data_IF_828540406709
#
_entry.id   IF_828540406709
#
_cell.length_a   1.000
_cell.length_b   1.000
_cell.length_c   1.000
_cell.angle_alpha   90.00
_cell.angle_beta   90.00
_cell.angle_gamma   90.00
#
_symmetry.space_group_name_H-M   'P 1'
#
loop_
_entity.id
_entity.type
_entity.pdbx_description
1 polymer ?
#
# COMPACT_ATOMS: atom_id res chain seq x y z
N UNK A 1 -18.87 -60.38 -65.74
CA UNK A 1 -17.49 -60.38 -64.83
C UNK A 1 -16.93 -61.67 -64.35
N UNK A 2 -16.58 -62.63 -64.23
CA UNK A 2 -16.40 -63.51 -63.30
C UNK A 2 -15.71 -63.05 -62.09
N UNK A 3 -15.89 -63.91 -60.84
CA UNK A 3 -15.40 -63.60 -59.81
C UNK A 3 -14.25 -63.59 -59.57
N UNK A 4 -13.50 -63.90 -60.64
CA UNK A 4 -12.05 -63.84 -60.40
C UNK A 4 -11.42 -62.27 -60.81
N UNK A 5 -12.17 -62.05 -61.76
CA UNK A 5 -12.07 -60.40 -62.25
C UNK A 5 -12.85 -59.44 -61.23
N UNK A 6 -13.27 -59.55 -60.48
CA UNK A 6 -13.87 -59.06 -59.38
C UNK A 6 -12.71 -59.08 -57.92
N UNK A 7 -12.13 -59.99 -57.59
CA UNK A 7 -11.35 -60.42 -56.91
C UNK A 7 -9.82 -59.53 -57.09
N UNK A 8 -9.25 -59.75 -58.18
CA UNK A 8 -8.12 -59.34 -58.87
C UNK A 8 -8.85 -57.84 -58.94
N UNK A 9 -9.62 -57.20 -58.98
CA UNK A 9 -10.15 -55.49 -59.03
C UNK A 9 -10.11 -55.10 -57.71
N UNK A 10 -10.93 -55.85 -56.39
CA UNK A 10 -10.43 -55.56 -55.40
C UNK A 10 -9.15 -55.85 -54.66
N UNK A 11 -8.04 -56.68 -55.36
CA UNK A 11 -6.61 -56.25 -54.47
C UNK A 11 -5.99 -55.44 -54.99
N UNK A 12 -6.45 -54.97 -56.50
CA UNK A 12 -5.07 -53.58 -57.36
C UNK A 12 -5.98 -52.37 -55.93
N UNK A 13 -7.44 -52.33 -55.81
CA UNK A 13 -8.17 -50.73 -55.21
C UNK A 13 -7.52 -51.03 -53.81
N UNK A 14 -7.63 -52.15 -53.21
CA UNK A 14 -6.90 -52.55 -52.16
C UNK A 14 -5.41 -51.53 -51.86
N UNK A 15 -4.71 -52.22 -52.76
CA UNK A 15 -2.51 -51.54 -52.69
C UNK A 15 -3.10 -50.04 -52.91
N UNK A 16 -3.71 -49.80 -53.59
CA UNK A 16 -3.71 -48.37 -53.84
C UNK A 16 -4.03 -47.92 -52.42
N UNK A 17 -5.09 -47.80 -52.17
CA UNK A 17 -5.66 -47.51 -51.26
C UNK A 17 -4.22 -47.50 -49.70
N UNK A 18 -3.85 -48.34 -49.43
CA UNK A 18 -2.70 -48.24 -49.01
C UNK A 18 -1.43 -47.63 -49.27
N UNK A 19 -1.40 -47.41 -50.83
CA UNK A 19 -0.04 -46.56 -51.24
C UNK A 19 -1.19 -45.07 -51.25
N UNK A 20 -2.10 -44.77 -51.34
CA UNK A 20 -2.26 -43.29 -50.99
C UNK A 20 -3.19 -43.08 -49.45
N UNK A 21 -2.84 -43.73 -48.20
CA UNK A 21 -2.61 -43.76 -46.85
C UNK A 21 -1.12 -43.66 -46.50
N UNK A 22 -0.47 -44.37 -47.31
CA UNK A 22 1.06 -44.33 -46.92
C UNK A 22 1.40 -42.30 -47.44
N UNK A 23 0.91 -42.15 -48.77
CA UNK A 23 1.14 -40.33 -49.07
C UNK A 23 0.23 -39.48 -48.01
N UNK A 24 -0.74 -40.01 -47.70
CA UNK A 24 -1.63 -39.07 -46.48
C UNK A 24 -0.91 -38.83 -45.58
N UNK A 25 -0.33 -40.38 -44.68
CA UNK A 25 0.45 -39.75 -43.78
C UNK A 25 1.66 -39.29 -43.50
N UNK A 26 2.38 -39.37 -45.12
CA UNK A 26 3.33 -38.13 -44.94
C UNK A 26 3.33 -36.96 -45.27
N UNK A 27 2.40 -36.31 -45.77
CA UNK A 27 1.63 -35.10 -45.97
C UNK A 27 1.18 -35.15 -44.74
N UNK A 28 0.52 -35.40 -43.51
CA UNK A 28 0.19 -35.42 -42.60
C UNK A 28 1.40 -34.28 -41.78
N UNK A 29 2.22 -35.21 -41.47
CA UNK A 29 4.09 -35.36 -41.27
C UNK A 29 4.49 -33.56 -41.73
N UNK A 30 4.67 -33.48 -42.70
CA UNK A 30 5.14 -32.44 -43.32
C UNK A 30 4.13 -30.82 -42.74
N UNK A 31 3.18 -31.34 -42.66
CA UNK A 31 1.84 -30.37 -42.60
C UNK A 31 2.15 -30.16 -41.17
N UNK A 32 2.44 -31.00 -39.89
CA UNK A 32 2.49 -30.63 -38.95
C UNK A 32 4.05 -30.35 -38.23
N UNK A 33 5.01 -30.84 -39.10
CA UNK A 33 6.38 -30.13 -39.08
C UNK A 33 5.98 -28.40 -39.88
N UNK A 34 5.36 -28.03 -40.85
CA UNK A 34 5.73 -26.52 -40.78
C UNK A 34 4.65 -25.89 -39.78
N UNK A 35 3.67 -26.90 -39.26
CA UNK A 35 2.42 -25.91 -38.51
C UNK A 35 3.36 -25.64 -37.10
N UNK A 36 4.45 -26.23 -37.10
CA UNK A 36 5.39 -26.41 -35.81
C UNK A 36 6.47 -25.11 -35.94
N UNK A 37 6.78 -24.71 -37.10
CA UNK A 37 7.64 -23.65 -37.18
C UNK A 37 7.22 -22.31 -37.49
N UNK A 38 6.50 -22.87 -38.07
CA UNK A 38 4.80 -21.37 -38.02
C UNK A 38 4.74 -20.84 -36.81
N UNK A 39 4.65 -21.54 -35.61
CA UNK A 39 4.01 -21.32 -34.56
C UNK A 39 5.60 -20.76 -34.11
N UNK A 40 6.79 -21.07 -34.22
CA UNK A 40 7.74 -20.55 -33.32
C UNK A 40 8.44 -19.21 -34.23
N UNK A 41 8.04 -19.44 -35.35
CA UNK A 41 8.12 -17.86 -36.03
C UNK A 41 6.94 -17.23 -35.46
N UNK A 42 6.02 -17.61 -35.22
CA UNK A 42 4.29 -16.03 -34.62
C UNK A 42 4.34 -15.71 -32.60
N UNK A 43 5.57 -16.70 -32.50
CA UNK A 43 5.81 -16.42 -31.01
C UNK A 43 6.81 -15.79 -30.28
N UNK A 44 6.83 -14.41 -30.21
CA UNK A 44 8.39 -13.39 -29.91
C UNK A 44 8.51 -13.50 -28.84
N UNK A 45 7.63 -14.26 -27.91
CA UNK A 45 8.64 -14.77 -26.63
C UNK A 45 9.30 -15.69 -26.08
N UNK A 46 8.94 -16.36 -26.86
CA UNK A 46 9.86 -17.91 -27.34
C UNK A 46 10.78 -17.51 -27.77
N UNK A 47 11.36 -16.48 -28.66
CA UNK A 47 12.94 -15.87 -29.19
C UNK A 47 13.51 -15.15 -27.83
N UNK A 48 13.26 -14.68 -27.00
CA UNK A 48 13.55 -14.22 -25.89
C UNK A 48 13.84 -15.06 -24.36
N UNK A 49 15.41 -14.91 -24.28
CA UNK A 49 16.62 -15.60 -23.28
C UNK A 49 14.37 -15.39 -22.24
N UNK A 50 14.53 -16.63 -21.45
CA UNK A 50 13.86 -16.55 -19.86
C UNK A 50 13.96 -15.65 -19.01
N UNK A 51 15.49 -15.08 -18.59
CA UNK A 51 15.45 -14.16 -18.10
C UNK A 51 15.00 -12.94 -18.36
N UNK A 52 14.91 -12.87 -19.70
CA UNK A 52 14.34 -11.51 -20.01
C UNK A 52 12.77 -11.55 -20.75
N UNK A 53 12.11 -12.20 -20.93
CA UNK A 53 11.35 -12.73 -20.09
C UNK A 53 10.17 -12.86 -18.98
N UNK A 54 11.37 -13.48 -18.14
CA UNK A 54 11.20 -13.44 -16.67
C UNK A 54 10.82 -11.80 -16.35
N UNK A 55 12.20 -10.81 -16.57
CA UNK A 55 11.75 -9.01 -16.33
C UNK A 55 10.64 -8.53 -16.38
N UNK A 56 10.76 -8.77 -17.90
CA UNK A 56 9.36 -8.38 -18.49
C UNK A 56 8.44 -8.84 -17.58
N UNK A 57 7.98 -9.62 -17.64
CA UNK A 57 6.19 -10.18 -16.58
C UNK A 57 6.62 -9.56 -15.61
N UNK A 58 7.79 -9.45 -14.61
CA UNK A 58 7.80 -8.54 -13.23
C UNK A 58 7.12 -7.04 -13.86
N UNK A 59 7.63 -6.28 -14.77
CA UNK A 59 7.52 -4.88 -15.17
C UNK A 59 6.23 -4.85 -15.45
N UNK A 60 5.67 -5.77 -16.20
CA UNK A 60 4.32 -5.96 -16.50
C UNK A 60 3.37 -5.86 -15.32
N UNK A 61 3.40 -6.14 -14.04
CA UNK A 61 2.63 -6.09 -13.03
C UNK A 61 2.30 -5.11 -12.38
N UNK A 62 1.18 -4.86 -11.80
CA UNK A 62 0.98 -3.16 -11.67
C UNK A 62 1.57 -2.79 -10.81
N UNK A 63 2.16 -1.38 -10.60
CA UNK A 63 3.44 -0.71 -9.45
C UNK A 63 2.27 -0.55 -8.04
N UNK A 64 1.31 -0.96 -8.22
CA UNK A 64 0.49 -0.79 -6.48
C UNK A 64 -0.51 -2.25 -6.22
N UNK A 65 0.08 -2.78 -5.28
CA UNK A 65 -0.08 -3.96 -5.27
C UNK A 65 -1.70 -4.42 -4.47
N UNK A 66 -2.36 -3.01 -4.52
CA UNK A 66 -3.95 -2.77 -4.43
C UNK A 66 -5.01 -3.21 -5.97
N UNK A 67 -3.73 -3.25 -6.88
CA UNK A 67 -4.54 -3.58 -7.99
C UNK A 67 -4.24 -4.95 -8.75
N UNK A 68 -3.31 -5.99 -8.00
CA UNK A 68 -2.89 -7.11 -8.28
C UNK A 68 -4.63 -8.52 -7.75
N UNK A 69 -5.24 -8.48 -8.57
CA UNK A 69 -5.75 -9.32 -8.54
C UNK A 69 -5.11 -10.62 -8.79
N UNK A 70 -6.40 -11.34 -7.85
CA UNK A 70 -5.44 -12.92 -7.87
C UNK A 70 -5.62 -13.60 -8.96
N UNK A 71 -6.64 -13.48 -10.12
CA UNK A 71 -7.42 -13.94 -11.36
C UNK A 71 -6.24 -13.00 -12.53
N UNK A 72 -5.36 -11.60 -12.20
CA UNK A 72 -4.72 -11.29 -12.95
C UNK A 72 -3.34 -11.71 -13.44
N UNK A 73 -2.45 -10.99 -13.39
CA UNK A 73 -0.88 -11.26 -13.88
C UNK A 73 -0.85 -11.60 -12.37
N UNK A 74 0.12 -12.54 -11.80
CA UNK A 74 0.96 -13.71 -12.55
C UNK A 74 -0.07 -14.96 -13.47
N UNK A 75 -1.49 -15.02 -13.00
CA UNK A 75 -2.63 -15.74 -13.32
C UNK A 75 -2.53 -16.21 -14.69
N UNK A 76 -2.61 -14.96 -15.32
CA UNK A 76 -2.86 -14.82 -16.88
C UNK A 76 -1.76 -15.50 -17.79
N UNK A 77 -0.31 -15.33 -17.06
CA UNK A 77 1.31 -16.14 -17.85
C UNK A 77 1.05 -17.14 -17.71
N UNK A 78 0.25 -18.36 -17.27
CA UNK A 78 -0.11 -19.75 -17.31
C UNK A 78 -0.94 -20.00 -17.97
N UNK A 79 -1.45 -19.28 -18.82
CA UNK A 79 -2.77 -19.36 -19.85
C UNK A 79 -2.18 -19.07 -21.31
N UNK A 80 -0.91 -18.70 -21.55
CA UNK A 80 -0.76 -18.08 -22.37
C UNK A 80 -0.11 -19.47 -23.48
N UNK A 81 0.78 -19.83 -23.01
CA UNK A 81 1.75 -21.40 -23.81
C UNK A 81 2.75 -21.85 -22.84
N UNK A 82 2.92 -23.07 -22.85
CA UNK A 82 4.07 -23.69 -22.02
C UNK A 82 4.91 -23.10 -21.30
N UNK A 83 5.80 -22.15 -22.35
CA UNK A 83 6.93 -21.89 -22.63
C UNK A 83 6.53 -20.51 -21.46
N UNK A 84 5.70 -19.98 -21.49
CA UNK A 84 5.79 -18.69 -20.33
C UNK A 84 5.06 -19.43 -19.05
N UNK A 85 4.50 -20.66 -18.78
CA UNK A 85 3.72 -21.23 -17.62
C UNK A 85 5.10 -21.74 -16.79
N UNK A 86 6.27 -22.06 -18.02
CA UNK A 86 7.58 -22.56 -17.12
C UNK A 86 8.28 -21.48 -16.52
N UNK A 87 8.88 -20.54 -17.54
CA UNK A 87 9.01 -19.09 -16.87
C UNK A 87 8.60 -18.63 -15.92
N UNK A 88 7.02 -18.36 -15.67
CA UNK A 88 6.07 -17.63 -14.98
C UNK A 88 6.30 -18.62 -13.38
N UNK A 89 6.03 -20.33 -13.67
CA UNK A 89 6.44 -20.91 -12.80
C UNK A 89 7.59 -20.63 -11.63
N UNK A 90 8.64 -20.71 -12.59
CA UNK A 90 9.88 -20.86 -11.96
C UNK A 90 10.78 -19.48 -11.85
N UNK A 91 9.91 -18.50 -11.86
CA UNK A 91 10.19 -16.93 -11.09
C UNK A 91 9.22 -16.81 -9.44
N UNK A 92 9.67 -16.81 -8.81
CA UNK A 92 9.13 -16.42 -7.04
C UNK A 92 8.28 -15.48 -7.10
N UNK A 93 9.53 -14.23 -7.83
CA UNK A 93 9.33 -12.66 -7.64
C UNK A 93 8.12 -12.40 -8.24
N UNK A 94 7.29 -13.61 -8.86
CA UNK A 94 5.85 -12.79 -9.64
C UNK A 94 4.61 -13.01 -8.67
N UNK A 95 5.25 -14.18 -7.45
CA UNK A 95 4.08 -14.49 -6.72
C UNK A 95 4.36 -14.01 -5.31
N UNK A 96 5.01 -13.27 -5.35
CA UNK A 96 5.33 -12.45 -4.09
C UNK A 96 4.40 -11.45 -4.13
N UNK A 97 3.62 -11.32 -4.39
CA UNK A 97 2.59 -9.78 -4.54
C UNK A 97 0.98 -10.48 -4.74
N UNK A 98 -0.07 -9.91 -3.68
CA UNK A 98 -1.13 -10.34 -3.82
C UNK A 98 -1.77 -9.76 -3.53
N UNK A 99 -3.12 -9.49 -3.91
CA UNK A 99 -4.74 -8.57 -3.26
C UNK A 99 -5.51 -9.86 -3.20
N UNK A 100 -6.00 -9.69 -2.21
CA UNK A 100 -7.14 -11.07 -1.68
C UNK A 100 -8.44 -9.92 -1.24
N UNK A 101 -9.25 -9.82 -2.12
CA UNK A 101 -10.51 -9.38 -1.90
C UNK A 101 -11.50 -10.67 -1.85
N UNK A 102 -12.15 -9.56 -0.19
CA UNK A 102 -13.18 -10.73 0.56
C UNK A 102 -14.50 -9.82 0.36
N UNK A 103 -16.01 -10.05 0.19
CA UNK A 103 -15.78 -11.64 -0.05
C UNK A 103 -15.47 -11.99 -1.83
N UNK A 104 -14.83 -12.49 -2.07
CA UNK A 104 -13.94 -12.78 -3.14
C UNK A 104 -15.07 -14.55 -4.16
N UNK A 105 -14.47 -14.80 -5.03
CA UNK A 105 -15.38 -15.49 -5.66
C UNK A 105 -14.47 -17.10 -5.11
N UNK A 106 -15.59 -17.92 -4.91
CA UNK A 106 -15.24 -19.16 -4.41
C UNK A 106 -14.18 -19.96 -4.61
N UNK A 107 -13.19 -21.04 -3.45
CA UNK A 107 -11.99 -21.05 -4.34
C UNK A 107 -10.27 -19.99 -3.65
N UNK A 108 -10.72 -18.99 -3.36
CA UNK A 108 -9.37 -18.35 -2.75
C UNK A 108 -8.80 -19.01 -2.46
N UNK A 109 -8.89 -19.31 -1.10
CA UNK A 109 -7.74 -20.42 -0.18
C UNK A 109 -6.94 -21.17 -1.28
N UNK A 110 -7.40 -22.01 -2.30
CA UNK A 110 -6.63 -22.69 -3.14
C UNK A 110 -5.84 -21.67 -3.76
N UNK A 111 -6.38 -20.83 -4.48
CA UNK A 111 -5.45 -19.76 -5.32
C UNK A 111 -4.32 -19.43 -4.40
N UNK A 112 -4.80 -18.14 -2.99
CA UNK A 112 -3.68 -18.34 -2.22
C UNK A 112 -2.54 -19.41 -2.15
N UNK A 113 -3.06 -20.36 -1.54
CA UNK A 113 -2.23 -21.46 -1.15
C UNK A 113 -1.19 -21.67 -2.93
N UNK A 114 -1.60 -22.00 -3.63
CA UNK A 114 -0.80 -22.29 -5.01
C UNK A 114 -0.16 -20.47 -5.01
N UNK A 115 -0.40 -19.86 -4.54
CA UNK A 115 0.49 -18.65 -4.99
C UNK A 115 1.86 -18.44 -3.84
N UNK A 116 1.34 -18.80 -2.87
CA UNK A 116 2.34 -19.00 -1.52
C UNK A 116 3.40 -20.08 -1.96
N UNK A 117 2.77 -21.27 -2.43
CA UNK A 117 3.88 -22.42 -2.52
C UNK A 117 5.04 -21.63 -4.02
N UNK A 118 4.99 -21.36 -4.92
CA UNK A 118 5.16 -20.12 -5.55
C UNK A 118 6.15 -19.27 -5.02
N UNK A 119 5.87 -18.72 -4.45
CA UNK A 119 6.52 -17.13 -3.52
C UNK A 119 7.84 -17.99 -2.68
N UNK A 120 7.35 -19.38 -2.80
CA UNK A 120 8.50 -19.98 -1.98
C UNK A 120 9.22 -19.23 -0.52
N UNK A 121 10.47 -18.55 -1.16
CA UNK A 121 11.11 -18.27 0.35
C UNK A 121 11.27 -16.32 -0.04
N UNK A 122 10.58 -15.68 -1.22
CA UNK A 122 10.43 -14.47 -1.39
C UNK A 122 9.62 -13.94 -0.49
N UNK A 123 9.87 -12.30 0.00
CA UNK A 123 9.22 -11.59 0.96
C UNK A 123 7.81 -11.21 0.02
N UNK A 124 6.87 -11.34 0.97
CA UNK A 124 5.71 -11.58 0.21
C UNK A 124 4.94 -9.81 0.69
N UNK A 125 4.25 -9.78 -0.19
CA UNK A 125 3.13 -8.50 0.20
C UNK A 125 1.76 -8.51 -0.39
N UNK A 126 1.13 -8.73 0.80
CA UNK A 126 0.29 -9.36 0.87
C UNK A 126 -0.80 -8.05 1.24
N UNK A 127 -2.12 -7.77 0.17
CA UNK A 127 -3.27 -6.71 0.72
C UNK A 127 -4.29 -7.73 1.21
N UNK A 128 -4.88 -7.66 1.74
CA UNK A 128 -6.35 -7.96 2.35
C UNK A 128 -7.16 -7.02 2.61
N UNK A 129 -8.27 -6.82 1.77
CA UNK A 129 -9.30 -6.31 1.88
C UNK A 129 -11.09 -6.69 1.94
N UNK A 130 -11.14 -6.33 2.83
CA UNK A 130 -12.66 -7.32 3.34
C UNK A 130 -12.61 -7.50 4.23
N UNK A 131 -13.74 -8.47 5.09
CA UNK A 131 -13.64 -9.56 5.94
C UNK A 131 -12.96 -10.24 5.66
N UNK A 132 -12.04 -11.06 6.89
CA UNK A 132 -10.73 -11.89 6.46
C UNK A 132 -11.54 -13.34 6.89
N UNK A 133 -11.21 -13.75 5.87
CA UNK A 133 -11.98 -15.23 5.60
C UNK A 133 -10.81 -16.03 6.41
N UNK A 134 -11.15 -16.95 7.68
CA UNK A 134 -10.29 -17.25 8.44
C UNK A 134 -9.34 -18.67 8.17
N UNK A 135 -9.85 -19.35 6.74
CA UNK A 135 -9.27 -19.86 6.23
C UNK A 135 -8.28 -19.38 5.33
N UNK A 136 -8.33 -18.38 4.58
CA UNK A 136 -7.22 -17.53 4.13
C UNK A 136 -6.39 -16.91 5.09
N UNK A 137 -6.98 -16.19 6.13
CA UNK A 137 -6.02 -15.88 7.24
C UNK A 137 -4.92 -17.45 7.79
N UNK A 138 -5.76 -17.78 8.80
CA UNK A 138 -4.17 -19.07 8.66
C UNK A 138 -3.07 -19.36 7.57
N UNK A 139 -3.78 -19.49 6.67
CA UNK A 139 -2.62 -19.86 4.94
C UNK A 139 -1.76 -18.50 5.30
N UNK A 140 -2.33 -17.37 5.45
CA UNK A 140 -1.21 -16.65 5.07
C UNK A 140 -0.08 -16.29 6.19
N UNK A 141 -1.20 -16.39 7.84
CA UNK A 141 -0.42 -16.56 8.69
C UNK A 141 0.75 -17.44 8.95
N UNK A 142 0.51 -18.69 8.19
CA UNK A 142 1.40 -19.66 8.34
C UNK A 142 2.58 -19.38 7.76
N UNK A 143 2.56 -18.28 7.00
CA UNK A 143 4.04 -17.90 6.15
C UNK A 143 4.62 -16.23 6.73
N UNK A 144 4.12 -15.94 8.23
CA UNK A 144 3.71 -14.58 8.80
C UNK A 144 5.62 -14.30 8.76
N UNK A 145 6.35 -15.17 8.70
CA UNK A 145 7.96 -14.91 8.56
C UNK A 145 8.62 -14.32 7.21
N UNK A 146 7.77 -14.59 6.31
CA UNK A 146 7.72 -13.73 4.89
C UNK A 146 7.45 -12.69 4.53
N UNK A 147 6.43 -12.20 5.54
CA UNK A 147 5.69 -10.90 5.20
C UNK A 147 6.48 -10.24 5.55
N UNK A 148 6.71 -9.17 4.59
CA UNK A 148 7.87 -7.80 4.12
C UNK A 148 6.68 -6.76 3.69
N UNK A 149 5.41 -6.81 3.34
CA UNK A 149 4.13 -5.43 3.54
C UNK A 149 3.17 -6.36 3.49
N UNK A 150 2.50 -6.08 4.42
CA UNK A 150 0.86 -5.95 5.04
C UNK A 150 0.22 -5.11 4.82
N UNK A 151 -0.82 -5.10 4.15
CA UNK A 151 -2.02 -4.06 4.08
C UNK A 151 -3.42 -5.17 4.55
N UNK A 152 -3.65 -4.39 5.50
CA UNK A 152 -5.68 -4.94 6.22
C UNK A 152 -6.17 -3.84 6.12
N UNK A 153 -7.31 -4.34 5.49
CA UNK A 153 -8.33 -3.49 5.10
C UNK A 153 -9.59 -3.89 5.96
N UNK A 154 -10.05 -4.21 6.76
CA UNK A 154 -11.43 -4.62 7.64
C UNK A 154 -12.48 -3.85 7.03
N UNK A 155 -13.42 -4.61 5.99
CA UNK A 155 -14.26 -4.25 5.91
C UNK A 155 -15.49 -4.49 7.08
N UNK A 156 -16.56 -3.01 6.94
CA UNK A 156 -17.35 -3.50 8.02
C UNK A 156 -18.10 -4.90 8.35
N UNK A 157 -17.31 -5.00 9.80
CA UNK A 157 -17.04 -6.51 9.91
C UNK A 157 -18.82 -6.54 11.10
N UNK A 158 -19.37 -7.30 10.59
CA UNK A 158 -20.65 -7.85 11.61
C UNK A 158 -19.97 -8.13 12.42
N UNK A 159 -20.52 -7.54 13.63
CA UNK A 159 -20.57 -7.74 15.12
C UNK A 159 -20.40 -9.23 15.58
N UNK A 160 -20.31 -10.41 15.00
CA UNK A 160 -20.34 -11.97 15.04
C UNK A 160 -18.81 -11.78 14.92
N UNK A 161 -17.63 -11.50 14.24
CA UNK A 161 -16.35 -11.42 14.05
C UNK A 161 -15.63 -12.41 15.10
N UNK A 162 -14.48 -13.14 15.79
CA UNK A 162 -13.63 -13.23 17.34
C UNK A 162 -12.56 -11.80 17.26
N UNK A 163 -12.71 -11.11 18.09
CA UNK A 163 -11.43 -9.99 17.75
C UNK A 163 -10.33 -10.65 18.51
N UNK A 164 -10.23 -11.43 18.75
CA UNK A 164 -8.69 -11.73 18.92
C UNK A 164 -7.59 -12.20 18.13
N UNK A 165 -8.11 -12.44 16.49
CA UNK A 165 -7.68 -12.36 15.53
C UNK A 165 -6.62 -11.66 15.14
N UNK A 166 -6.88 -10.05 15.59
CA UNK A 166 -6.31 -8.56 14.73
C UNK A 166 -5.06 -8.35 15.70
N UNK A 167 -5.10 -9.07 17.11
CA UNK A 167 -3.76 -8.95 18.20
C UNK A 167 -2.74 -9.65 18.13
N UNK A 168 -3.51 -11.28 17.62
CA UNK A 168 -2.78 -12.44 17.14
C UNK A 168 -1.56 -12.13 16.00
N UNK A 169 -2.21 -11.56 15.09
CA UNK A 169 -1.96 -11.48 13.97
C UNK A 169 -1.22 -10.41 13.81
N UNK A 170 -0.50 -9.11 14.31
CA UNK A 170 0.62 -8.33 14.52
C UNK A 170 2.08 -9.28 14.70
N UNK A 171 1.13 -9.97 16.36
CA UNK A 171 2.17 -10.62 16.59
C UNK A 171 2.95 -11.76 15.65
N UNK A 172 2.48 -12.30 14.59
CA UNK A 172 3.58 -13.17 14.00
C UNK A 172 4.17 -13.09 13.42
N UNK A 173 4.02 -11.45 12.73
CA UNK A 173 4.73 -11.24 11.55
C UNK A 173 6.20 -10.24 12.01
N UNK A 174 7.68 -10.83 12.29
CA UNK A 174 8.52 -9.88 12.93
C UNK A 174 9.20 -9.02 11.68
N UNK A 175 8.83 -9.68 10.53
CA UNK A 175 9.74 -9.17 8.98
C UNK A 175 8.96 -8.17 8.55
N UNK A 176 7.74 -7.31 8.92
CA UNK A 176 6.96 -6.51 8.25
C UNK A 176 7.93 -5.49 8.01
N UNK A 177 8.44 -4.62 6.83
CA UNK A 177 8.72 -3.48 6.74
C UNK A 177 7.84 -2.62 6.21
N UNK A 178 6.46 -2.79 6.07
CA UNK A 178 5.31 -1.87 5.36
C UNK A 178 3.87 -2.35 6.07
N UNK A 179 3.19 -1.65 7.08
CA UNK A 179 2.21 -2.70 7.48
C UNK A 179 1.36 -0.91 7.19
N UNK A 180 -0.18 -0.99 6.93
CA UNK A 180 -0.91 -0.53 6.42
C UNK A 180 -2.44 -0.84 6.91
N UNK A 181 -2.80 -0.28 7.67
CA UNK A 181 -4.16 -0.95 8.57
C UNK A 181 -5.53 0.65 8.18
N UNK A 182 -6.02 -0.13 7.65
CA UNK A 182 -7.84 0.15 7.38
C UNK A 182 -8.60 -0.20 7.93
N UNK A 183 -9.67 0.82 8.92
CA UNK A 183 -10.79 0.31 9.34
C UNK A 183 -10.63 -1.00 10.43
N UNK A 184 -9.36 -0.89 11.29
CA UNK A 184 -9.50 -2.13 11.66
C UNK A 184 -9.76 -1.55 13.24
N UNK A 185 -10.72 -2.15 13.54
CA UNK A 185 -11.61 -1.86 14.97
C UNK A 185 -10.55 -2.99 16.06
N UNK A 186 -9.83 -3.36 17.03
CA UNK A 186 -9.54 -3.31 18.28
C UNK A 186 -10.11 -3.54 19.30
N UNK A 187 -11.35 -4.39 19.60
CA UNK A 187 -12.03 -4.04 20.83
C UNK A 187 -11.58 -4.24 22.30
N UNK A 188 -11.78 -3.36 23.37
CA UNK A 188 -11.36 -3.72 24.58
C UNK A 188 -11.77 -5.33 25.12
N UNK A 189 -11.44 -6.06 25.74
CA UNK A 189 -12.39 -6.83 26.69
C UNK A 189 -12.35 -6.36 27.75
N UNK A 190 -13.62 -6.74 28.02
CA UNK A 190 -14.40 -6.53 29.37
C UNK A 190 -13.88 -7.84 30.02
N UNK A 191 -12.67 -6.87 31.25
CA UNK A 191 -12.21 -7.51 32.21
C UNK A 191 -11.18 -8.99 31.96
N UNK A 192 -10.34 -8.42 32.78
CA UNK A 192 -9.09 -9.02 33.27
C UNK A 192 -8.61 -10.05 32.97
N UNK A 193 -8.70 -10.10 31.62
CA UNK A 193 -6.95 -11.71 31.42
C UNK A 193 -5.81 -10.80 31.28
N UNK A 194 -5.11 -10.71 32.21
CA UNK A 194 -3.32 -10.24 32.00
C UNK A 194 -2.91 -11.45 30.83
N UNK A 195 -2.83 -11.15 29.45
CA UNK A 195 -2.25 -11.52 28.60
C UNK A 195 -2.49 -11.34 27.25
N UNK A 196 -2.48 -9.77 27.04
CA UNK A 196 -2.38 -9.75 25.17
C UNK A 196 -0.82 -9.30 25.13
N UNK A 197 -0.09 -9.89 24.50
CA UNK A 197 1.22 -9.44 24.69
C UNK A 197 1.32 -8.19 23.65
N UNK A 198 2.01 -7.14 23.84
CA UNK A 198 2.67 -6.64 23.25
C UNK A 198 3.17 -6.45 21.88
N UNK A 199 2.51 -6.32 20.80
CA UNK A 199 3.17 -6.58 19.58
C UNK A 199 4.67 -6.10 19.70
N UNK A 200 5.72 -6.63 19.25
CA UNK A 200 7.33 -6.32 18.78
C UNK A 200 6.80 -6.46 17.21
N UNK A 201 7.27 -4.82 16.30
CA UNK A 201 7.17 -4.94 15.46
C UNK A 201 9.00 -4.41 15.22
N UNK A 202 9.73 -5.07 15.01
CA UNK A 202 11.43 -4.27 15.51
C UNK A 202 12.05 -3.68 13.97
N UNK A 203 11.37 -4.51 12.91
CA UNK A 203 11.72 -4.03 11.61
C UNK A 203 10.77 -3.05 10.86
N UNK A 204 9.54 -2.34 11.84
CA UNK A 204 9.24 -1.17 10.80
C UNK A 204 9.28 -0.09 10.69
N UNK A 205 9.58 0.62 9.51
CA UNK A 205 10.07 1.69 9.25
C UNK A 205 9.05 2.83 8.88
N UNK A 206 7.93 2.34 8.48
CA UNK A 206 6.34 2.75 8.42
C UNK A 206 5.37 2.45 8.88
N UNK A 207 4.04 2.91 9.31
CA UNK A 207 2.93 2.56 9.80
C UNK A 207 2.13 3.57 9.59
N UNK A 208 1.18 3.07 8.25
CA UNK A 208 -0.25 3.89 8.11
C UNK A 208 -1.23 3.29 8.49
N UNK A 209 -1.81 3.96 9.22
CA UNK A 209 -3.15 3.77 9.96
C UNK A 209 -4.55 4.73 9.54
N UNK A 210 -5.07 4.09 9.30
CA UNK A 210 -7.00 4.87 8.52
C UNK A 210 -8.48 4.12 8.76
N UNK A 211 -9.37 4.80 9.22
CA UNK A 211 -10.80 4.49 9.57
C UNK A 211 -11.80 5.17 9.40
N UNK A 212 -12.63 4.92 8.60
CA UNK A 212 -13.94 5.57 8.26
C UNK A 212 -15.01 5.52 9.43
N UNK A 213 -14.97 4.62 10.68
CA UNK A 213 -15.83 4.23 11.45
C UNK A 213 -15.74 4.98 12.61
N UNK A 214 -14.93 5.81 13.26
CA UNK A 214 -14.88 6.85 14.58
C UNK A 214 -16.24 7.69 14.38
N UNK A 215 -17.02 6.89 15.44
CA UNK A 215 -17.85 7.86 15.73
C UNK A 215 -17.26 8.87 16.67
N UNK A 216 -17.88 9.91 16.95
CA UNK A 216 -17.30 11.25 17.24
C UNK A 216 -17.28 10.78 18.87
N UNK A 217 -15.80 10.81 19.01
CA UNK A 217 -15.10 10.45 20.52
C UNK A 217 -14.47 9.52 20.97
N UNK A 218 -14.28 8.35 19.76
CA UNK A 218 -13.58 7.22 19.90
C UNK A 218 -12.40 7.82 19.38
N UNK A 219 -11.42 6.99 20.24
CA UNK A 219 -9.85 7.17 19.17
C UNK A 219 -9.72 5.73 19.37
N UNK A 220 -9.10 5.30 18.43
CA UNK A 220 -8.30 4.02 18.48
C UNK A 220 -7.41 3.66 18.89
N UNK A 221 -7.34 1.89 19.82
CA UNK A 221 -6.12 1.43 20.75
C UNK A 221 -5.45 0.84 20.23
N UNK A 222 -5.09 0.93 18.79
CA UNK A 222 -3.95 0.27 18.68
C UNK A 222 -2.74 0.71 18.85
N UNK A 223 -2.35 1.63 18.95
CA UNK A 223 -1.14 2.08 19.11
C UNK A 223 -0.80 1.87 20.69
N UNK A 224 -2.08 1.31 21.58
CA UNK A 224 -1.59 0.62 22.84
C UNK A 224 -0.75 -0.66 22.66
N UNK A 225 -1.06 -1.64 21.74
CA UNK A 225 -1.13 -3.25 21.78
C UNK A 225 -0.02 -3.20 21.15
N UNK A 226 0.93 -1.93 20.00
CA UNK A 226 2.49 -2.13 19.01
C UNK A 226 3.77 -1.30 20.47
N UNK A 227 4.78 -1.72 19.67
CA UNK A 227 6.09 -1.38 20.00
C UNK A 227 6.74 -1.40 18.39
N UNK A 228 7.52 -0.23 17.81
CA UNK A 228 8.01 0.02 16.68
C UNK A 228 9.46 1.30 17.17
N UNK A 229 9.91 0.41 17.24
CA UNK A 229 11.43 1.30 17.58
C UNK A 229 12.28 1.52 16.23
N UNK A 230 11.44 1.25 15.41
CA UNK A 230 12.13 1.38 14.59
C UNK A 230 11.85 2.35 13.67
N UNK A 231 10.73 2.68 13.80
CA UNK A 231 9.45 3.76 13.01
C UNK A 231 10.43 4.88 12.55
N UNK A 232 10.10 5.48 11.40
CA UNK A 232 10.76 6.46 10.58
C UNK A 232 9.75 7.21 10.31
N UNK A 233 8.50 6.45 9.76
CA UNK A 233 7.03 7.37 9.14
C UNK A 233 5.57 6.90 10.02
N UNK A 234 5.28 7.42 10.74
CA UNK A 234 3.59 7.38 11.24
C UNK A 234 2.84 8.15 10.77
N UNK A 235 1.92 7.58 10.16
CA UNK A 235 0.65 8.30 9.19
C UNK A 235 -0.83 7.55 10.23
N UNK A 236 -1.29 9.08 11.37
CA UNK A 236 -2.36 8.68 11.53
C UNK A 236 -3.92 9.08 11.14
N UNK A 237 -4.45 8.58 9.87
CA UNK A 237 -5.18 9.57 9.04
C UNK A 237 -6.50 9.60 10.17
N UNK A 238 -7.40 9.02 10.95
CA UNK A 238 -8.42 8.84 11.91
C UNK A 238 -8.20 9.27 12.61
N UNK A 239 -9.09 10.15 13.67
CA UNK A 239 -8.35 10.73 14.81
C UNK A 239 -8.27 9.98 15.93
N UNK A 240 -6.96 9.89 16.31
CA UNK A 240 -6.29 9.17 17.70
C UNK A 240 -6.26 10.34 18.88
N UNK A 241 -6.24 9.23 19.44
CA UNK A 241 -6.30 9.80 20.87
C UNK A 241 -4.79 10.41 21.53
N UNK A 242 -4.31 11.55 21.87
CA UNK A 242 -3.20 12.08 22.11
C UNK A 242 -2.22 11.35 23.46
N UNK A 243 -3.12 10.73 24.52
CA UNK A 243 -2.28 9.89 25.34
C UNK A 243 -2.29 8.69 24.71
N UNK A 244 -3.05 7.96 23.62
CA UNK A 244 -2.24 6.78 23.23
C UNK A 244 -1.39 6.95 22.17
N UNK A 245 -0.96 8.15 21.26
CA UNK A 245 0.23 8.33 20.98
C UNK A 245 1.08 8.82 21.19
N UNK A 246 1.05 9.66 22.91
CA UNK A 246 2.23 9.89 23.55
C UNK A 246 2.90 8.34 23.99
N UNK A 247 1.98 7.58 24.75
CA UNK A 247 2.18 6.62 25.23
C UNK A 247 2.64 5.47 24.49
N UNK A 248 2.63 5.19 22.89
CA UNK A 248 3.45 4.19 22.44
C UNK A 248 4.63 5.46 21.65
N UNK A 249 4.47 6.48 21.83
CA UNK A 249 5.79 7.40 21.65
C UNK A 249 6.89 6.79 22.93
N UNK A 250 7.08 6.96 24.06
CA UNK A 250 6.97 6.77 25.02
C UNK A 250 7.90 5.41 25.15
N UNK A 251 6.88 4.58 24.77
CA UNK A 251 7.22 3.04 24.77
C UNK A 251 8.15 2.09 24.08
N UNK A 252 7.94 3.29 22.71
CA UNK A 252 8.63 2.43 21.32
C UNK A 252 9.77 3.42 21.12
N UNK A 253 10.08 4.71 21.57
CA UNK A 253 10.64 5.73 21.00
C UNK A 253 11.60 5.59 19.86
N UNK A 254 10.92 5.90 19.08
CA UNK A 254 11.39 5.40 17.54
C UNK A 254 12.02 6.75 17.18
N UNK A 255 13.05 6.50 16.18
CA UNK A 255 13.34 7.76 15.26
C UNK A 255 12.90 8.41 14.00
N UNK A 256 11.53 9.00 14.54
CA UNK A 256 10.91 9.40 13.55
C UNK A 256 11.06 10.48 12.43
N UNK A 257 10.89 10.61 11.54
CA UNK A 257 11.26 11.35 10.27
C UNK A 257 10.07 12.19 10.15
N UNK A 258 9.21 11.26 9.50
CA UNK A 258 7.53 11.65 9.17
C UNK A 258 6.44 11.67 10.31
N UNK A 259 5.81 12.32 10.34
CA UNK A 259 4.76 12.53 10.93
C UNK A 259 3.28 13.00 10.69
N UNK A 260 2.27 12.29 10.10
CA UNK A 260 0.91 13.12 9.62
C UNK A 260 -0.17 12.44 11.04
N UNK A 261 -1.35 13.72 11.61
CA UNK A 261 -2.14 13.37 12.27
C UNK A 261 -3.00 14.02 11.32
N UNK A 262 -4.15 13.21 10.91
CA UNK A 262 -5.00 13.27 10.04
C UNK A 262 -6.30 12.99 11.03
N UNK A 263 -7.54 14.50 10.95
CA UNK A 263 -8.49 14.54 11.62
C UNK A 263 -8.33 15.12 12.94
N UNK A 264 -7.39 16.22 13.03
CA UNK A 264 -6.99 16.68 14.54
C UNK A 264 -7.72 17.53 15.00
N UNK A 265 -8.81 17.86 14.73
CA UNK A 265 -10.04 18.53 15.26
C UNK A 265 -10.77 17.23 16.78
N UNK A 266 -10.75 16.13 16.31
CA UNK A 266 -11.07 15.52 16.76
C UNK A 266 -9.96 14.68 17.93
N UNK A 267 -8.93 14.36 17.57
CA UNK A 267 -7.98 13.57 17.95
C UNK A 267 -7.33 14.36 19.48
N UNK A 268 -8.11 15.34 20.23
CA UNK A 268 -7.83 16.04 21.40
C UNK A 268 -6.51 16.30 21.65
N UNK A 269 -5.96 17.05 20.68
CA UNK A 269 -4.26 17.46 20.89
C UNK A 269 -3.98 18.53 21.71
N UNK A 270 -4.77 18.60 22.94
CA UNK A 270 -4.29 19.20 24.22
C UNK A 270 -2.86 19.39 24.60
N UNK A 271 -2.05 18.73 24.18
CA UNK A 271 -0.07 18.32 25.01
C UNK A 271 0.35 18.37 23.52
N UNK A 272 0.11 18.72 22.28
CA UNK A 272 0.60 18.89 21.25
C UNK A 272 2.25 19.10 21.56
N UNK A 273 2.56 19.87 22.54
CA UNK A 273 4.02 20.04 22.58
C UNK A 273 4.87 19.14 23.41
N UNK A 274 3.70 18.16 24.00
CA UNK A 274 4.36 16.90 24.64
C UNK A 274 4.77 16.03 23.16
N UNK A 275 3.78 16.02 22.54
CA UNK A 275 4.35 14.84 21.31
C UNK A 275 5.10 15.31 20.87
N UNK A 276 5.03 16.71 20.23
CA UNK A 276 6.40 16.81 19.37
C UNK A 276 7.59 16.97 20.59
N UNK A 277 7.92 17.13 21.76
CA UNK A 277 8.99 17.13 22.27
C UNK A 277 9.70 15.51 22.60
N UNK A 278 8.32 14.76 22.48
CA UNK A 278 9.32 13.05 22.22
C UNK A 278 9.40 12.98 20.76
N UNK A 279 9.53 13.77 19.47
CA UNK A 279 10.02 13.14 18.29
C UNK A 279 10.66 14.12 17.53
N UNK A 280 12.01 15.00 18.49
CA UNK A 280 12.77 15.77 18.08
C UNK A 280 13.75 15.77 16.71
N UNK A 281 13.73 14.33 15.91
CA UNK A 281 14.18 13.92 14.98
C UNK A 281 13.39 14.19 13.47
N UNK A 282 11.99 14.67 13.69
CA UNK A 282 11.30 14.85 12.84
C UNK A 282 11.69 15.76 11.49
N UNK A 283 11.40 15.64 10.32
CA UNK A 283 11.92 16.72 8.89
C UNK A 283 10.95 16.92 8.66
N UNK A 284 9.64 16.57 8.87
CA UNK A 284 8.24 16.59 8.47
C UNK A 284 7.27 16.90 9.28
N UNK A 285 5.96 17.57 9.40
CA UNK A 285 4.92 17.55 9.88
C UNK A 285 4.05 17.20 9.01
N UNK A 286 2.99 16.67 9.12
CA UNK A 286 1.49 17.35 8.60
C UNK A 286 0.51 16.83 9.52
N UNK A 287 -0.47 17.86 9.41
CA UNK A 287 -1.46 17.70 10.23
C UNK A 287 -3.20 18.22 9.28
N UNK A 288 -3.76 17.61 9.62
CA UNK A 288 -4.97 17.43 8.69
C UNK A 288 -6.13 18.07 9.70
N UNK A 289 -7.35 18.84 8.89
CA UNK A 289 -8.24 19.26 9.67
C UNK A 289 -8.40 20.09 11.54
N UNK A 290 -7.24 20.64 11.07
CA UNK A 290 -6.24 21.46 12.17
C UNK A 290 -7.67 22.80 12.90
N UNK A 291 -8.18 22.98 13.56
CA UNK A 291 -8.82 24.33 14.13
C UNK A 291 -7.83 25.55 14.42
N UNK A 292 -7.87 26.82 13.86
CA UNK A 292 -7.21 27.54 13.85
C UNK A 292 -6.92 28.40 15.44
N UNK A 293 -7.64 27.98 16.57
CA UNK A 293 -6.93 27.78 17.78
C UNK A 293 -5.78 27.35 17.98
N UNK A 294 -5.96 25.69 17.75
CA UNK A 294 -4.60 24.48 17.81
C UNK A 294 -3.75 25.14 16.89
N UNK A 295 -3.77 25.60 15.38
CA UNK A 295 -2.58 25.79 14.48
C UNK A 295 -1.92 27.05 14.98
N UNK A 296 -2.72 27.66 15.88
CA UNK A 296 -1.90 29.15 16.48
C UNK A 296 -0.91 28.36 17.54
N UNK A 297 -1.67 27.47 18.60
CA UNK A 297 -0.80 26.99 18.97
C UNK A 297 0.58 26.23 18.91
N UNK A 298 0.17 25.51 17.76
CA UNK A 298 1.28 24.22 16.97
C UNK A 298 2.54 25.25 16.58
N UNK A 299 1.97 26.76 16.12
CA UNK A 299 2.89 27.77 15.56
C UNK A 299 3.59 28.20 16.46
N UNK A 300 2.81 28.52 17.58
CA UNK A 300 3.52 29.29 18.87
C UNK A 300 4.41 27.89 19.24
N UNK A 301 4.08 27.05 19.35
CA UNK A 301 5.15 25.65 19.89
C UNK A 301 6.21 25.71 18.71
N UNK A 302 6.06 25.66 17.58
CA UNK A 302 6.98 25.65 16.79
C UNK A 302 8.14 27.01 16.31
N UNK A 303 7.70 28.11 17.02
CA UNK A 303 8.40 29.05 16.95
C UNK A 303 9.51 29.52 17.90
N UNK A 304 9.56 28.27 19.37
CA UNK A 304 10.10 28.30 20.43
C UNK A 304 11.73 27.98 19.55
N UNK A 305 12.83 28.26 20.70
CA UNK A 305 13.87 27.72 20.10
C UNK A 305 13.78 26.53 20.65
N UNK A 306 14.50 25.50 19.59
CA UNK A 306 15.18 24.19 19.97
C UNK A 306 14.13 23.03 19.90
N UNK A 307 12.81 23.36 19.15
CA UNK A 307 12.05 22.58 18.98
C UNK A 307 12.05 22.21 17.58
N UNK A 308 11.74 20.59 17.05
CA UNK A 308 11.93 19.97 16.42
C UNK A 308 13.21 20.42 15.56
N UNK A 309 14.24 20.42 15.51
CA UNK A 309 15.64 21.05 14.56
C UNK A 309 15.43 20.90 13.51
N UNK A 310 15.13 19.62 13.62
CA UNK A 310 15.14 19.03 11.78
C UNK A 310 14.32 19.26 10.89
N UNK A 311 12.89 19.69 11.26
CA UNK A 311 11.62 20.14 10.59
C UNK A 311 12.22 21.17 9.46
N UNK A 312 11.84 20.40 8.40
CA UNK A 312 12.02 21.05 6.84
C UNK A 312 10.73 21.50 6.56
N UNK A 313 10.18 20.38 6.43
CA UNK A 313 8.43 20.30 5.87
C UNK A 313 7.33 20.59 6.38
N UNK A 314 6.46 21.60 6.86
CA UNK A 314 5.57 21.58 7.27
C UNK A 314 3.87 21.83 6.45
N UNK A 315 3.03 21.00 6.31
CA UNK A 315 1.91 20.79 5.84
C UNK A 315 0.72 20.63 6.65
N UNK A 316 -0.18 22.08 6.27
CA UNK A 316 -1.40 22.11 6.91
C UNK A 316 -3.04 22.09 5.99
N UNK A 317 -3.16 21.06 6.45
CA UNK A 317 -4.20 20.25 4.91
C UNK A 317 -5.99 20.17 5.96
N UNK A 318 -6.63 20.57 4.89
CA UNK A 318 -8.42 21.09 5.40
C UNK A 318 -8.23 22.16 6.55
N UNK A 319 -8.14 23.34 6.08
CA UNK A 319 -8.05 24.27 7.32
C UNK A 319 -9.83 24.57 6.74
N UNK A 320 -10.60 25.10 7.90
CA UNK A 320 -12.18 25.18 7.98
C UNK A 320 -12.07 26.71 7.60
N UNK A 321 -11.02 27.89 8.17
CA UNK A 321 -11.29 28.99 8.17
C UNK A 321 -10.14 29.87 8.35
N UNK A 322 -10.01 31.16 8.16
CA UNK A 322 -8.69 32.14 8.37
C UNK A 322 -9.26 33.44 8.91
N UNK A 323 -8.33 33.94 9.39
CA UNK A 323 -8.28 35.52 10.23
C UNK A 323 -7.03 36.22 9.89
N UNK A 324 -7.06 37.49 9.98
CA UNK A 324 -6.20 37.99 9.84
C UNK A 324 -5.11 37.91 10.89
N UNK A 325 -5.61 37.96 12.34
CA UNK A 325 -5.00 37.15 13.59
C UNK A 325 -3.78 35.76 13.40
N UNK A 326 -4.61 34.98 12.52
CA UNK A 326 -3.77 33.57 11.96
C UNK A 326 -2.68 33.97 11.15
N UNK A 327 -3.12 34.92 10.01
CA UNK A 327 -1.78 34.93 9.18
C UNK A 327 -0.66 35.90 9.68
N UNK A 328 -1.46 36.44 10.72
CA UNK A 328 0.44 37.42 11.15
C UNK A 328 0.99 36.24 11.83
N UNK A 329 -0.09 35.07 12.71
CA UNK A 329 0.48 34.05 13.37
C UNK A 329 1.77 33.50 12.45
N UNK A 330 1.27 32.84 11.46
CA UNK A 330 1.86 32.08 10.05
C UNK A 330 2.89 33.46 10.02
N UNK A 331 2.85 34.44 9.59
CA UNK A 331 4.54 35.06 9.45
C UNK A 331 5.20 35.27 10.29
N UNK A 332 4.91 35.68 12.13
CA UNK A 332 5.92 35.07 12.92
C UNK A 332 6.69 33.99 12.95
N UNK A 333 5.54 32.88 12.99
CA UNK A 333 6.32 31.45 13.28
C UNK A 333 7.64 31.15 11.96
N UNK A 334 6.90 31.35 10.10
CA UNK A 334 7.69 31.62 9.38
C UNK A 334 9.03 32.53 9.23
N UNK A 335 8.87 33.37 10.12
CA UNK A 335 10.38 34.40 10.01
C UNK A 335 11.34 33.85 11.25
N UNK A 336 10.39 33.39 12.06
CA UNK A 336 11.25 32.86 13.25
C UNK A 336 11.72 31.43 12.85
N UNK A 337 11.36 30.52 11.82
CA UNK A 337 11.79 29.47 11.22
C UNK A 337 12.33 29.38 10.10
N UNK A 338 12.60 30.36 9.86
CA UNK A 338 13.34 30.83 8.29
C UNK A 338 14.54 30.23 7.73
N UNK A 339 15.71 29.83 8.76
CA UNK A 339 17.15 29.01 8.53
C UNK A 339 16.75 27.61 8.91
N UNK A 340 15.37 27.02 8.76
CA UNK A 340 15.15 25.66 9.20
C UNK A 340 13.79 25.48 8.44
N UNK A 341 12.88 25.90 8.12
CA UNK A 341 11.97 25.45 7.35
C UNK A 341 12.32 25.67 5.70
N UNK A 342 11.54 24.37 4.98
CA UNK A 342 12.25 24.84 3.45
C UNK A 342 10.88 24.89 2.77
N UNK A 343 9.80 24.37 3.18
CA UNK A 343 8.57 23.89 2.30
C UNK A 343 7.52 24.37 3.47
N UNK A 344 6.58 24.90 2.96
CA UNK A 344 5.63 25.33 3.96
C UNK A 344 3.95 25.20 3.04
N UNK A 345 3.26 24.06 3.40
CA UNK A 345 2.02 24.13 3.06
C UNK A 345 0.38 24.09 3.70
N UNK A 346 0.10 25.11 3.16
CA UNK A 346 -1.14 25.43 3.58
C UNK A 346 -2.45 25.15 3.06
N UNK A 347 -3.27 24.31 2.87
CA UNK A 347 -4.24 23.72 2.05
C UNK A 347 -5.29 23.89 2.75
N UNK A 348 -6.50 24.61 2.20
CA UNK A 348 -8.06 24.71 2.22
C UNK A 348 -9.02 23.66 2.15
N UNK A 349 -9.96 23.24 2.76
CA UNK A 349 -11.18 22.17 3.08
C UNK A 349 -12.35 22.91 1.71
N UNK A 350 -12.55 24.57 1.60
CA UNK A 350 -13.51 25.18 0.62
C UNK A 350 -12.69 25.77 -0.03
N UNK A 351 -13.05 26.61 -1.38
CA UNK A 351 -12.63 27.71 -1.96
C UNK A 351 -12.40 28.73 -1.01
N UNK A 352 -11.54 28.59 -0.08
CA UNK A 352 -11.33 30.38 0.65
C UNK A 352 -10.81 31.67 -0.11
N UNK A 353 -11.61 32.40 -0.68
CA UNK A 353 -11.30 33.72 -1.72
C UNK A 353 -9.97 34.31 -1.15
N UNK A 354 -8.83 34.10 -0.99
CA UNK A 354 -8.12 34.95 -1.08
C UNK A 354 -7.47 36.38 -0.82
N UNK A 355 -8.98 36.55 -0.63
CA UNK A 355 -9.42 38.09 -0.19
C UNK A 355 -9.18 38.41 1.79
N UNK A 356 -8.46 37.18 2.30
CA UNK A 356 -8.70 37.34 3.85
C UNK A 356 -7.19 37.27 4.17
N UNK A 357 -6.14 37.26 3.11
CA UNK A 357 -4.81 37.51 3.54
C UNK A 357 -4.25 38.99 3.45
N UNK A 358 -3.85 39.06 4.67
CA UNK A 358 -3.35 40.54 4.38
C UNK A 358 -2.43 41.25 3.64
N UNK A 359 -2.26 42.07 3.30
CA UNK A 359 -1.02 42.75 2.16
C UNK A 359 -0.04 42.52 2.69
N UNK A 360 0.34 43.26 3.86
CA UNK A 360 1.65 43.27 3.97
C UNK A 360 2.10 41.50 5.06
N UNK A 361 0.87 40.78 4.87
CA UNK A 361 1.58 39.61 5.28
C UNK A 361 1.62 38.75 3.80
N UNK A 362 1.18 39.12 2.61
CA UNK A 362 1.49 38.44 1.54
C UNK A 362 3.00 39.43 1.19
N UNK A 363 3.06 40.14 1.66
CA UNK A 363 4.78 41.40 1.23
C UNK A 363 5.69 39.99 2.26
N UNK A 364 5.50 40.11 3.38
CA UNK A 364 6.28 39.12 4.14
C UNK A 364 6.48 37.79 3.53
N UNK A 365 5.45 37.22 3.31
CA UNK A 365 5.50 35.76 2.79
C UNK A 365 6.21 35.81 1.54
N UNK A 366 6.21 36.66 0.65
CA UNK A 366 7.16 37.06 -0.48
C UNK A 366 8.74 37.18 -0.43
N UNK A 367 8.86 37.99 0.68
CA UNK A 367 10.26 38.05 1.30
C UNK A 367 10.94 36.61 1.41
N UNK A 368 9.88 36.06 2.25
CA UNK A 368 10.55 34.84 2.61
C UNK A 368 10.67 33.49 1.43
N UNK A 369 10.18 33.86 0.45
CA UNK A 369 10.37 33.16 -0.76
C UNK A 369 11.39 33.48 -1.57
N UNK A 370 11.49 35.00 -1.77
CA UNK A 370 12.95 35.72 -2.59
C UNK A 370 14.06 35.65 -1.68
N UNK A 371 14.24 35.77 -0.20
CA UNK A 371 15.28 35.98 0.18
C UNK A 371 15.82 34.45 1.01
N UNK A 372 14.97 33.83 1.73
CA UNK A 372 15.48 33.42 2.20
C UNK A 372 15.18 31.07 1.35
N UNK A 373 14.52 31.48 -0.16
CA UNK A 373 14.64 30.52 -0.78
C UNK A 373 13.18 29.36 -0.39
N UNK A 374 12.45 29.86 0.61
CA UNK A 374 10.95 29.24 0.86
C UNK A 374 10.35 28.70 -0.12
N UNK A 375 9.86 27.44 -0.16
CA UNK A 375 8.63 27.23 -1.08
C UNK A 375 7.29 27.00 -0.13
N UNK A 376 6.70 28.19 -0.29
CA UNK A 376 5.48 28.38 -0.06
C UNK A 376 4.03 28.14 -0.58
N UNK A 377 3.29 27.08 -0.63
CA UNK A 377 1.87 26.99 -1.23
C UNK A 377 0.77 27.10 -0.73
N UNK A 378 -0.15 27.91 -0.89
CA UNK A 378 -1.29 28.59 -0.63
C UNK A 378 -2.12 27.81 -1.63
N UNK A 379 -3.36 27.17 -1.11
CA UNK A 379 -4.97 26.80 -1.78
C UNK A 379 -5.72 25.90 -1.69
N UNK A 380 -6.50 25.83 -2.30
CA UNK A 380 -7.49 24.74 -1.97
C UNK A 380 -7.40 23.49 -2.83
N UNK A 381 -7.54 22.44 -1.87
CA UNK A 381 -7.34 20.83 -2.26
C UNK A 381 -5.65 20.61 -1.82
N UNK A 382 -5.27 19.06 -1.50
CA UNK A 382 -4.27 18.62 -2.24
C UNK A 382 -3.58 19.02 -3.60
N UNK A 383 -1.93 19.81 -3.27
CA UNK A 383 -1.63 19.93 -4.61
C UNK A 383 -1.55 18.67 -5.13
N UNK A 384 -1.56 18.13 -6.36
CA UNK A 384 -1.35 16.80 -6.81
C UNK A 384 -0.06 16.82 -6.51
N UNK A 385 0.35 16.02 -6.19
CA UNK A 385 1.72 15.31 -6.07
C UNK A 385 2.38 15.51 -7.20
N UNK A 386 3.51 15.75 -7.40
CA UNK A 386 4.68 15.44 -8.60
C UNK A 386 4.65 13.89 -9.40
N UNK A 387 3.90 12.93 -8.75
CA UNK A 387 3.92 11.89 -9.41
C UNK A 387 2.20 11.26 -9.85
N UNK A 388 1.36 12.25 -9.60
CA UNK A 388 0.40 12.58 -10.79
C UNK A 388 0.63 13.01 -12.29
N UNK A 389 1.19 13.14 -12.79
CA UNK A 389 1.43 13.39 -14.48
C UNK A 389 0.55 12.50 -15.33
N UNK A 390 -0.03 13.09 -16.40
CA UNK A 390 -1.47 12.28 -16.95
C UNK A 390 -2.93 12.41 -15.63
N UNK A 391 -3.17 13.55 -15.95
CA UNK A 391 -4.28 13.71 -17.11
C UNK A 391 -4.33 14.81 -17.64
#
# INVERSE_FOLDING_TARGET
>A
MSVQDLESRIEDISADIERQKAVLRLLECDKSLLQRQLNAVRDPVGRLPPEISSEIFVQCLPLDPRFHELHEAPALLLNVCNAWTDIAVSNPKLWSTMNIHIPGPGGLAAAVQKRLQRASSHLLNVAMVGPLDPTVATLIWGHSSQLGRLVLSAGHREMEDDPDEDERLLSLAPNISDLVLWDVELMEEEQGVDGVGETLLPNLPQLLFSSYNTEVGESHKILQHIRAPRLEKLTLESPTGEADIISFLRRSSPPLQELNIGDASKAGLGSLDEVLALVPTLTRLEVEWVEIGRAKQLFNILAQPGVLPNLRILELNHMEKTSEAFWNAVLGVLSACRSKLRTVRIAYHFRVPMKYIPSDVLTGLRALVESDGMDIWLGSGRRPDQNELFT
#
